data_IF_806262893271
#
_entry.id   IF_806262893271
#
_cell.length_a   1.000
_cell.length_b   1.000
_cell.length_c   1.000
_cell.angle_alpha   90.00
_cell.angle_beta   90.00
_cell.angle_gamma   90.00
#
_symmetry.space_group_name_H-M   'P 1'
#
loop_
_entity.id
_entity.type
_entity.pdbx_description
1 polymer ?
#
# COMPACT_ATOMS: atom_id res chain seq x y z
N UNK A 1 -55.85 -57.01 -31.12
CA UNK A 1 -55.49 -56.21 -30.24
C UNK A 1 -54.25 -56.42 -29.32
N UNK A 2 -53.15 -55.05 -29.33
CA UNK A 2 -52.60 -54.88 -28.98
C UNK A 2 -52.43 -53.53 -28.60
N UNK A 3 -51.78 -53.19 -27.06
CA UNK A 3 -52.24 -51.62 -26.94
C UNK A 3 -51.25 -50.86 -27.17
N UNK A 4 -52.15 -49.24 -27.27
CA UNK A 4 -51.48 -47.67 -27.54
C UNK A 4 -51.38 -47.76 -25.55
N UNK A 5 -49.93 -47.39 -25.50
CA UNK A 5 -49.17 -46.92 -24.28
C UNK A 5 -48.37 -45.76 -24.39
N UNK A 6 -48.61 -44.28 -24.31
CA UNK A 6 -48.57 -43.46 -23.62
C UNK A 6 -47.15 -42.78 -23.94
N UNK A 7 -47.27 -41.05 -24.93
CA UNK A 7 -46.36 -40.25 -25.10
C UNK A 7 -46.31 -39.71 -23.69
N UNK A 8 -45.27 -40.00 -22.61
CA UNK A 8 -44.61 -38.74 -21.60
C UNK A 8 -43.64 -38.95 -21.22
N UNK A 9 -42.16 -38.77 -20.89
CA UNK A 9 -40.99 -38.11 -20.27
C UNK A 9 -40.24 -37.76 -21.36
N UNK A 10 -40.61 -36.69 -22.54
CA UNK A 10 -39.76 -35.35 -21.80
C UNK A 10 -38.72 -35.38 -20.74
N UNK A 11 -37.60 -35.21 -21.65
CA UNK A 11 -36.49 -34.19 -20.68
C UNK A 11 -35.81 -34.34 -19.17
N UNK A 12 -34.94 -34.98 -19.50
CA UNK A 12 -33.91 -34.77 -18.04
C UNK A 12 -32.62 -33.95 -18.76
N UNK A 13 -32.65 -32.82 -18.83
CA UNK A 13 -31.57 -32.29 -19.20
C UNK A 13 -30.40 -32.43 -18.48
N UNK A 14 -29.69 -32.82 -19.86
CA UNK A 14 -27.98 -32.98 -19.72
C UNK A 14 -26.99 -31.72 -19.19
N UNK A 15 -26.47 -31.95 -18.42
CA UNK A 15 -25.91 -31.26 -17.30
C UNK A 15 -24.55 -30.55 -17.50
N UNK A 16 -24.74 -29.28 -17.31
CA UNK A 16 -23.29 -28.65 -16.75
C UNK A 16 -22.44 -28.31 -17.66
N UNK A 17 -22.14 -26.97 -18.47
CA UNK A 17 -20.51 -26.21 -18.47
C UNK A 17 -20.82 -24.71 -18.96
N UNK A 18 -20.30 -24.25 -18.00
CA UNK A 18 -19.72 -23.20 -17.90
C UNK A 18 -18.71 -22.40 -17.01
N UNK A 19 -17.73 -23.10 -16.87
CA UNK A 19 -16.89 -22.56 -15.92
C UNK A 19 -15.73 -22.14 -17.07
N UNK A 20 -15.48 -20.80 -16.63
CA UNK A 20 -14.02 -20.11 -16.88
C UNK A 20 -14.35 -19.41 -17.91
N UNK A 21 -15.06 -17.83 -17.67
CA UNK A 21 -14.20 -16.43 -18.15
C UNK A 21 -14.61 -15.34 -17.17
N UNK A 22 -14.06 -15.49 -15.55
CA UNK A 22 -13.55 -14.32 -15.39
C UNK A 22 -12.03 -13.95 -15.31
N UNK A 23 -12.09 -13.69 -16.53
CA UNK A 23 -10.34 -13.33 -16.30
C UNK A 23 -10.30 -11.91 -15.73
N UNK A 24 -9.95 -12.33 -14.56
CA UNK A 24 -9.71 -10.88 -14.05
C UNK A 24 -8.45 -9.91 -14.17
N UNK A 25 -8.92 -9.45 -15.31
CA UNK A 25 -8.00 -8.39 -15.41
C UNK A 25 -7.88 -6.86 -14.41
N UNK A 26 -7.36 -7.67 -13.47
CA UNK A 26 -7.10 -6.68 -12.28
C UNK A 26 -6.06 -6.20 -12.48
N UNK A 27 -5.43 -5.00 -13.08
CA UNK A 27 -3.95 -4.45 -13.23
C UNK A 27 -3.91 -4.92 -11.45
N UNK A 28 -2.42 -6.02 -11.64
CA UNK A 28 -1.58 -5.93 -10.50
C UNK A 28 -1.08 -4.93 -10.28
N UNK A 29 -1.36 -3.85 -9.34
CA UNK A 29 -1.32 -3.06 -9.14
C UNK A 29 0.45 -2.40 -8.86
N UNK A 30 1.00 -1.77 -9.87
CA UNK A 30 2.18 -1.52 -9.47
C UNK A 30 2.88 -0.95 -8.55
N UNK A 31 3.57 -1.59 -7.69
CA UNK A 31 4.02 -1.03 -6.31
C UNK A 31 4.95 -0.73 -6.88
N UNK A 32 5.25 0.85 -7.24
CA UNK A 32 6.51 1.69 -7.57
C UNK A 32 7.02 1.61 -6.27
N UNK A 33 7.96 1.96 -6.12
CA UNK A 33 8.97 1.85 -4.94
C UNK A 33 9.03 3.77 -4.88
N UNK A 34 8.77 4.53 -3.72
CA UNK A 34 9.39 5.45 -3.64
C UNK A 34 10.86 5.70 -3.53
N UNK A 35 11.53 6.90 -4.45
CA UNK A 35 12.35 7.17 -4.66
C UNK A 35 13.22 7.82 -3.31
N UNK A 36 14.57 7.04 -2.86
CA UNK A 36 15.18 7.54 -2.04
C UNK A 36 16.08 8.36 -2.63
N UNK A 37 15.97 9.77 -2.18
CA UNK A 37 16.90 11.27 -3.29
C UNK A 37 18.16 12.11 -2.12
N UNK A 38 18.63 12.41 -2.87
CA UNK A 38 19.61 13.33 -1.99
C UNK A 38 19.09 14.22 -1.24
N UNK A 39 18.99 14.46 0.26
CA UNK A 39 18.74 15.89 0.50
C UNK A 39 19.33 17.21 0.46
N UNK A 40 18.41 17.75 -0.86
CA UNK A 40 18.89 18.66 -1.16
C UNK A 40 17.95 20.25 -0.66
N UNK A 41 18.83 21.00 -0.49
CA UNK A 41 18.21 22.04 0.14
C UNK A 41 17.13 23.03 -0.57
N UNK A 42 15.63 23.17 0.30
CA UNK A 42 15.21 24.33 -0.96
C UNK A 42 14.05 23.46 -1.93
N UNK A 43 14.05 21.87 -1.89
CA UNK A 43 13.62 21.04 -2.59
C UNK A 43 12.17 20.84 -2.20
N UNK A 44 11.18 20.20 -2.30
CA UNK A 44 9.91 20.01 -1.63
C UNK A 44 10.10 18.13 -1.52
N UNK A 45 11.00 18.09 -1.31
CA UNK A 45 10.64 15.92 -0.62
C UNK A 45 10.03 16.31 0.34
N UNK A 46 9.84 14.48 0.72
CA UNK A 46 9.89 14.47 1.76
C UNK A 46 10.80 13.97 2.77
N UNK A 47 10.90 14.76 3.78
CA UNK A 47 12.35 14.37 4.81
C UNK A 47 11.93 13.81 6.06
N UNK A 48 12.46 12.68 6.23
CA UNK A 48 12.29 12.03 7.58
C UNK A 48 13.83 12.06 8.49
N UNK A 49 13.72 12.63 9.57
CA UNK A 49 14.56 12.47 10.96
C UNK A 49 14.64 11.19 11.20
N UNK A 50 15.36 10.14 11.31
CA UNK A 50 15.54 9.03 12.30
C UNK A 50 16.34 8.46 12.88
N UNK A 51 16.48 7.72 13.74
CA UNK A 51 17.50 7.15 14.80
C UNK A 51 17.22 5.75 14.92
N UNK A 52 18.35 4.98 15.21
CA UNK A 52 18.35 3.61 15.05
C UNK A 52 19.75 3.40 16.33
N UNK A 53 19.66 1.99 16.78
CA UNK A 53 20.85 1.89 17.76
C UNK A 53 21.97 3.24 17.67
N UNK A 54 21.48 3.99 18.43
CA UNK A 54 22.78 4.89 18.72
C UNK A 54 22.88 5.72 17.12
N UNK A 55 22.98 5.64 16.28
CA UNK A 55 23.02 6.59 14.73
C UNK A 55 21.87 6.92 14.33
N UNK A 56 21.81 8.34 14.12
CA UNK A 56 20.93 9.37 13.18
C UNK A 56 21.21 9.55 11.98
N UNK A 57 19.47 9.14 11.34
CA UNK A 57 19.86 9.17 9.46
C UNK A 57 19.40 10.66 9.31
N UNK A 58 18.98 11.03 8.26
CA UNK A 58 17.89 12.11 7.31
C UNK A 58 18.23 11.57 6.17
N UNK A 59 16.66 11.12 5.71
CA UNK A 59 16.64 10.52 4.35
C UNK A 59 15.44 11.65 3.59
N UNK A 60 15.77 11.10 2.64
CA UNK A 60 14.72 11.74 1.80
C UNK A 60 13.96 11.48 0.62
N UNK A 61 12.76 11.49 0.09
CA UNK A 61 12.17 10.81 -0.21
C UNK A 61 11.21 11.35 -1.82
N UNK A 62 11.20 10.96 -2.78
CA UNK A 62 10.15 11.71 -3.83
C UNK A 62 9.57 10.38 -4.36
N UNK A 63 8.40 11.05 -4.96
CA UNK A 63 7.71 10.35 -6.34
C UNK A 63 6.65 9.39 -5.37
N UNK A 64 5.52 8.84 -6.15
CA UNK A 64 4.86 8.32 -5.30
C UNK A 64 4.87 6.39 -5.23
N UNK A 65 4.71 6.19 -4.00
CA UNK A 65 5.31 4.70 -4.12
C UNK A 65 5.25 4.57 -2.35
N UNK A 66 5.72 3.06 -2.24
CA UNK A 66 5.55 2.82 -1.07
C UNK A 66 7.67 1.65 -0.87
N UNK A 67 7.85 1.82 0.70
CA UNK A 67 9.00 1.85 1.06
C UNK A 67 8.96 1.10 2.55
N UNK A 68 9.63 -0.10 2.27
CA UNK A 68 10.40 -0.38 3.75
C UNK A 68 11.20 0.87 4.51
N UNK A 69 11.31 1.01 5.56
CA UNK A 69 11.92 1.82 6.20
C UNK A 69 12.62 1.51 7.61
N UNK A 70 12.48 0.02 7.60
CA UNK A 70 13.40 -0.70 8.15
C UNK A 70 13.02 -0.64 9.96
N UNK A 71 12.40 -0.46 10.50
CA UNK A 71 11.57 -0.11 11.64
C UNK A 71 12.48 0.54 12.23
N UNK A 72 13.10 1.85 11.88
CA UNK A 72 13.46 3.02 12.60
C UNK A 72 12.77 4.02 13.27
N UNK A 73 13.35 4.56 14.59
CA UNK A 73 12.56 5.99 15.39
C UNK A 73 12.52 6.82 15.02
N UNK A 74 11.18 7.64 14.45
CA UNK A 74 11.31 9.12 13.52
C UNK A 74 11.04 10.33 14.81
N UNK A 75 12.28 10.75 14.56
CA UNK A 75 12.40 11.96 15.32
C UNK A 75 11.55 13.30 14.85
N UNK A 76 11.15 13.49 13.40
CA UNK A 76 10.70 14.41 12.66
C UNK A 76 10.41 14.45 11.28
N UNK A 77 9.26 14.76 10.76
CA UNK A 77 9.33 14.15 9.43
C UNK A 77 8.62 15.95 8.87
N UNK A 78 9.18 15.80 7.89
CA UNK A 78 8.65 17.24 6.94
C UNK A 78 8.02 16.87 5.61
N UNK A 79 6.90 16.55 5.19
CA UNK A 79 6.32 16.13 3.91
C UNK A 79 6.56 16.84 2.71
N UNK A 80 7.11 18.39 2.49
CA UNK A 80 7.17 18.65 1.70
C UNK A 80 5.67 18.82 0.81
N UNK A 81 5.84 18.70 -0.64
CA UNK A 81 4.94 18.60 -1.38
C UNK A 81 4.10 17.28 -1.70
N UNK A 82 4.60 16.24 -1.41
CA UNK A 82 4.06 14.72 -0.47
C UNK A 82 2.86 14.45 0.36
N UNK A 83 1.90 14.30 -0.22
CA UNK A 83 0.91 13.30 1.33
C UNK A 83 1.58 11.86 1.70
N UNK A 84 1.91 11.50 2.46
CA UNK A 84 2.83 10.89 3.50
C UNK A 84 1.81 9.63 4.30
N UNK A 85 1.74 8.71 4.26
CA UNK A 85 1.14 7.64 5.14
C UNK A 85 2.62 6.62 5.57
N UNK A 86 3.23 6.60 7.06
CA UNK A 86 3.81 6.06 7.59
C UNK A 86 2.91 4.62 8.29
N UNK A 87 3.75 3.61 8.49
CA UNK A 87 2.95 2.67 9.19
C UNK A 87 4.09 2.54 10.32
N UNK A 88 3.06 2.96 11.38
CA UNK A 88 4.30 2.40 12.58
C UNK A 88 4.58 0.82 13.01
N UNK A 89 5.25 0.42 13.85
CA UNK A 89 5.38 -1.09 14.01
C UNK A 89 4.29 -1.20 15.17
N UNK A 90 3.82 -0.58 15.68
CA UNK A 90 2.29 -1.14 16.46
C UNK A 90 0.92 -1.45 15.80
N UNK A 91 1.30 -0.88 14.33
CA UNK A 91 0.10 -1.61 13.73
C UNK A 91 -0.80 -0.41 13.44
N UNK A 92 -0.55 0.92 13.68
CA UNK A 92 -0.91 2.10 13.07
C UNK A 92 -0.56 2.49 11.88
N UNK A 93 -1.15 2.94 10.89
CA UNK A 93 -1.52 3.20 9.95
C UNK A 93 -1.91 5.05 10.22
N UNK A 94 -0.72 5.96 9.39
CA UNK A 94 -1.18 7.35 9.91
C UNK A 94 -0.69 8.46 8.99
N UNK A 95 -1.83 9.07 7.86
CA UNK A 95 -1.71 10.05 7.33
C UNK A 95 -1.13 11.75 7.37
N UNK A 96 -0.07 12.08 6.82
CA UNK A 96 -0.18 13.24 7.32
C UNK A 96 -0.27 14.08 5.49
N UNK A 97 -0.35 15.13 5.76
CA UNK A 97 -1.01 15.99 4.21
C UNK A 97 0.08 16.44 4.10
N UNK A 98 0.36 17.03 3.04
CA UNK A 98 1.61 17.66 2.56
C UNK A 98 1.30 19.14 3.13
N UNK A 99 3.02 19.93 3.20
CA UNK A 99 3.10 20.81 3.38
C UNK A 99 3.35 21.04 5.23
N UNK A 100 3.33 19.64 5.83
CA UNK A 100 3.39 19.79 6.98
C UNK A 100 4.91 19.34 8.12
N UNK A 101 5.21 19.83 8.72
CA UNK A 101 6.65 19.78 9.72
C UNK A 101 6.13 19.05 10.99
N UNK A 102 6.25 17.72 11.18
CA UNK A 102 6.33 17.00 13.06
C UNK A 102 7.17 17.19 13.81
N UNK A 103 7.26 17.31 14.62
CA UNK A 103 8.47 16.57 15.17
C UNK A 103 7.80 15.85 16.91
N UNK A 104 8.44 14.55 16.92
CA UNK A 104 8.00 13.53 17.80
C UNK A 104 9.03 14.00 19.40
N UNK A 105 9.17 14.79 20.40
CA UNK A 105 10.15 14.89 21.23
C UNK A 105 9.95 14.27 22.37
N UNK A 106 8.81 13.21 22.29
CA UNK A 106 8.45 12.17 23.33
C UNK A 106 8.39 10.86 22.85
N UNK A 107 8.43 9.61 22.71
CA UNK A 107 7.55 8.80 22.44
C UNK A 107 7.84 8.95 20.71
N UNK A 108 8.53 8.90 20.26
CA UNK A 108 8.77 8.61 18.34
C UNK A 108 8.27 7.39 17.97
N UNK A 109 7.39 7.19 16.83
CA UNK A 109 7.05 6.35 16.39
C UNK A 109 8.20 5.77 15.46
N UNK A 110 8.01 4.29 15.53
CA UNK A 110 8.66 3.34 15.14
C UNK A 110 8.20 3.37 13.49
N UNK A 111 8.90 3.35 12.77
CA UNK A 111 8.32 3.58 11.28
C UNK A 111 9.00 2.04 10.70
N UNK A 112 7.84 0.81 10.30
CA UNK A 112 7.57 -0.23 9.37
C UNK A 112 8.15 0.48 7.97
N UNK A 113 7.31 1.11 7.78
CA UNK A 113 7.31 1.56 5.99
C UNK A 113 6.60 2.86 6.35
N UNK A 114 6.92 3.44 4.62
CA UNK A 114 6.18 4.78 4.52
C UNK A 114 5.59 4.75 3.00
N UNK A 115 4.88 5.52 2.86
CA UNK A 115 4.33 5.43 1.61
C UNK A 115 3.47 6.92 0.97
N UNK A 116 4.38 7.47 0.06
CA UNK A 116 4.23 8.79 -0.92
C UNK A 116 2.70 8.71 -1.76
N UNK A 117 1.42 9.37 -1.78
CA UNK A 117 0.33 9.20 -2.48
C UNK A 117 0.31 10.27 -3.93
#
# INVERSE_FOLDING_TARGET
>A
MISKTNKAARSVAVAFAAAATLTLTVPTGNAFAIDHVECRGGENFLKIWSHSGGTQSVDCYANAGRTDFGGWWVDKISTGNNDLIYYDANGDSVKIERWHEITFPNRPPKVNAIEIL
#
